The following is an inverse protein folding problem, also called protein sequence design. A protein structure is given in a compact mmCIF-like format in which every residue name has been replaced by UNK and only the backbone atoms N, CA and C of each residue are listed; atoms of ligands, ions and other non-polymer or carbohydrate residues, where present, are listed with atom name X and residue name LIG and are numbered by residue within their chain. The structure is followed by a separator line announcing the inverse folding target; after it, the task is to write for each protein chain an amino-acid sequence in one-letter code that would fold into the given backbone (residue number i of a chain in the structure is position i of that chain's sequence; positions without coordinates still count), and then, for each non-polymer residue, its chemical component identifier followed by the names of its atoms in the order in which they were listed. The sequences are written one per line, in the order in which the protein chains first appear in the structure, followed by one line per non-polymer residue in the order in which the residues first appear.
data_IF_702464614119
#
_entry.id   IF_702464614119
#
_cell.length_a   1.000
_cell.length_b   1.000
_cell.length_c   1.000
_cell.angle_alpha   90.00
_cell.angle_beta   90.00
_cell.angle_gamma   90.00
#
_symmetry.space_group_name_H-M   'P 1'
#
loop_
_entity.id
_entity.type
_entity.pdbx_description
1 polymer ?
#
# COMPACT_ATOMS: atom_id res chain seq x y z
N UNK A 1 9.59 14.48 -17.30
CA UNK A 1 7.51 14.63 -17.27
C UNK A 1 6.98 14.48 -16.30
N UNK A 2 6.08 14.69 -15.85
CA UNK A 2 5.48 14.69 -14.63
C UNK A 2 3.95 14.55 -14.95
N UNK A 3 3.67 13.29 -13.85
CA UNK A 3 2.69 12.49 -14.22
C UNK A 3 1.15 13.24 -12.95
N UNK A 4 0.62 13.05 -13.35
CA UNK A 4 -0.51 13.98 -12.21
C UNK A 4 -1.65 12.51 -12.44
N UNK A 5 -1.67 12.10 -11.02
CA UNK A 5 -2.90 10.99 -10.59
C UNK A 5 -4.13 11.06 -9.75
N UNK A 6 -5.04 10.97 -10.39
CA UNK A 6 -6.08 11.65 -9.51
C UNK A 6 -6.59 10.36 -8.73
N UNK A 7 -7.28 10.22 -7.13
CA UNK A 7 -7.84 9.19 -6.07
C UNK A 7 -8.85 9.54 -5.40
N UNK A 8 -9.91 8.91 -5.54
CA UNK A 8 -11.50 9.08 -5.89
C UNK A 8 -11.10 8.56 -4.10
N UNK A 9 -12.03 9.16 -3.41
CA UNK A 9 -12.43 8.89 -1.63
C UNK A 9 -11.01 8.74 -1.07
N UNK A 10 -10.22 9.90 -1.16
CA UNK A 10 -9.04 10.29 -0.51
C UNK A 10 -9.28 11.78 -0.53
N UNK A 11 -9.55 12.29 0.72
CA UNK A 11 -9.66 13.39 0.75
C UNK A 11 -8.19 13.80 1.80
N UNK A 12 -7.84 14.96 1.86
CA UNK A 12 -6.65 15.15 2.28
C UNK A 12 -6.21 16.75 2.50
N UNK A 13 -6.32 17.13 3.67
CA UNK A 13 -6.28 18.52 4.12
C UNK A 13 -5.99 19.24 3.38
N UNK A 14 -3.98 18.93 3.95
CA UNK A 14 -2.68 20.10 3.50
C UNK A 14 -2.08 19.09 2.06
N UNK A 15 -1.06 19.97 1.92
CA UNK A 15 0.09 18.84 0.89
C UNK A 15 0.42 18.14 2.23
N UNK A 16 1.21 16.61 1.71
CA UNK A 16 1.26 15.62 1.75
C UNK A 16 2.69 14.91 1.05
N UNK A 17 3.58 14.58 1.63
CA UNK A 17 4.68 13.97 0.93
C UNK A 17 5.25 12.45 1.32
N UNK A 18 5.14 11.58 0.14
CA UNK A 18 5.17 10.43 0.71
C UNK A 18 6.41 9.99 0.01
N UNK A 19 7.27 9.56 0.12
CA UNK A 19 8.71 9.38 -0.49
C UNK A 19 9.34 10.28 -1.88
N UNK A 20 8.81 10.27 -3.20
CA UNK A 20 8.96 11.20 -3.45
C UNK A 20 7.68 11.56 -4.75
N UNK A 21 6.61 11.87 -3.82
CA UNK A 21 5.58 12.02 -4.36
C UNK A 21 4.76 12.83 -3.66
N UNK A 22 4.05 13.62 -4.54
CA UNK A 22 3.21 14.86 -3.77
C UNK A 22 1.92 14.57 -3.65
N UNK A 23 1.36 14.41 -2.83
CA UNK A 23 -0.29 14.72 -2.53
C UNK A 23 -1.14 15.70 -2.14
N UNK A 24 -1.85 15.97 -3.17
CA UNK A 24 -2.42 17.51 -3.12
C UNK A 24 -4.22 17.20 -2.70
N UNK A 25 -4.97 18.06 -1.94
CA UNK A 25 -6.24 18.37 -1.53
C UNK A 25 -7.18 18.49 -2.96
N UNK A 26 -7.89 17.95 -3.16
CA UNK A 26 -9.28 18.33 -3.88
C UNK A 26 -9.16 20.05 -4.15
N UNK A 27 -9.53 20.71 -5.10
CA UNK A 27 -10.01 22.04 -5.90
C UNK A 27 -8.92 23.27 -5.44
N UNK A 28 -7.73 22.67 -5.52
CA UNK A 28 -6.77 23.31 -5.62
C UNK A 28 -6.41 24.13 -6.77
N UNK A 29 -7.30 24.35 -7.91
CA UNK A 29 -6.85 24.62 -8.83
C UNK A 29 -7.20 26.20 -9.12
N UNK A 30 -7.75 27.00 -7.69
CA UNK A 30 -7.90 28.39 -7.12
C UNK A 30 -6.96 28.58 -6.56
N UNK A 31 -6.44 29.44 -6.63
CA UNK A 31 -4.83 30.15 -6.07
C UNK A 31 -5.72 30.86 -4.80
N UNK A 32 -7.21 31.42 -4.95
CA UNK A 32 -7.74 32.02 -3.34
C UNK A 32 -8.27 31.57 -2.66
N UNK A 33 -8.27 29.68 -2.90
CA UNK A 33 -9.11 29.11 -2.10
C UNK A 33 -7.68 27.75 -1.22
N UNK A 34 -6.81 28.91 -1.10
CA UNK A 34 -5.44 27.85 -0.26
C UNK A 34 -6.71 27.56 1.47
N UNK A 35 -6.57 26.66 1.79
CA UNK A 35 -7.33 26.48 3.15
C UNK A 35 -6.33 26.21 4.28
N UNK A 36 -5.16 26.52 4.20
CA UNK A 36 -4.38 26.13 5.09
C UNK A 36 -2.92 27.47 4.98
N UNK A 37 -2.37 26.99 6.36
CA UNK A 37 -1.14 27.61 7.04
C UNK A 37 0.21 26.55 5.68
N UNK A 38 0.80 27.29 4.75
CA UNK A 38 1.70 26.72 4.16
C UNK A 38 3.19 26.17 4.65
N UNK A 39 3.29 26.78 6.12
CA UNK A 39 4.44 26.95 7.21
C UNK A 39 5.15 26.12 7.06
N UNK A 40 4.70 24.15 6.89
CA UNK A 40 5.62 23.11 7.20
C UNK A 40 5.83 22.67 6.08
N UNK A 41 5.98 22.97 4.73
CA UNK A 41 6.02 21.69 3.44
C UNK A 41 6.68 23.13 2.56
N UNK A 42 7.09 24.42 2.67
CA UNK A 42 8.14 25.55 2.16
C UNK A 42 7.15 25.58 0.83
N UNK A 43 7.09 27.13 0.65
CA UNK A 43 6.07 28.01 -0.60
C UNK A 43 6.71 27.31 -1.87
N UNK A 44 8.37 26.71 -2.01
CA UNK A 44 8.57 26.45 -3.16
C UNK A 44 8.09 25.08 -3.80
N UNK A 45 7.64 24.15 -2.79
CA UNK A 45 6.97 22.90 -3.33
C UNK A 45 5.66 23.00 -3.74
N UNK A 46 4.70 24.04 -3.12
CA UNK A 46 3.54 25.07 -3.65
C UNK A 46 3.57 25.24 -5.10
N UNK A 47 4.29 26.49 -4.78
CA UNK A 47 4.53 26.87 -6.23
C UNK A 47 4.96 25.91 -7.42
N UNK A 48 5.44 25.38 -6.81
CA UNK A 48 6.71 24.04 -8.03
C UNK A 48 4.77 23.36 -8.53
N UNK A 49 4.24 22.75 -7.28
CA UNK A 49 2.94 21.46 -7.59
C UNK A 49 1.57 22.83 -8.48
N UNK A 50 1.72 23.99 -8.45
CA UNK A 50 1.00 25.14 -8.68
C UNK A 50 1.20 25.08 -10.40
N UNK A 51 2.43 25.43 -10.53
CA UNK A 51 3.66 25.66 -12.13
C UNK A 51 2.95 24.26 -12.71
N UNK A 52 2.74 23.16 -12.48
CA UNK A 52 2.46 21.86 -12.63
C UNK A 52 1.20 21.74 -13.32
N UNK A 53 0.16 22.77 -12.39
CA UNK A 53 -1.07 22.45 -12.72
C UNK A 53 -1.67 23.24 -13.26
N UNK A 54 -1.21 24.74 -13.50
CA UNK A 54 -1.52 25.39 -14.37
C UNK A 54 -0.80 25.17 -15.82
N UNK A 55 0.02 24.06 -15.98
CA UNK A 55 0.58 23.45 -17.40
C UNK A 55 -0.69 22.35 -18.06
N UNK A 56 -1.41 22.41 -17.34
CA UNK A 56 -2.63 21.23 -17.47
C UNK A 56 -3.25 21.66 -18.62
N UNK A 57 -3.52 21.11 -18.92
CA UNK A 57 -5.35 21.42 -20.28
C UNK A 57 -6.90 21.19 -19.32
N UNK A 58 -7.10 22.53 -19.81
CA UNK A 58 -8.57 23.51 -19.32
C UNK A 58 -9.11 22.30 -18.80
N UNK A 59 -9.52 20.96 -19.38
CA UNK A 59 -10.60 20.00 -19.36
C UNK A 59 -10.37 18.88 -18.07
N UNK A 60 -9.17 18.89 -17.92
CA UNK A 60 -8.80 18.38 -16.53
C UNK A 60 -8.81 19.03 -15.61
N UNK A 61 -9.16 20.36 -15.79
CA UNK A 61 -8.84 20.85 -14.30
C UNK A 61 -10.59 20.91 -13.52
N UNK A 62 -11.52 21.05 -14.85
CA UNK A 62 -12.79 20.75 -14.39
C UNK A 62 -13.58 19.46 -14.31
N UNK A 63 -12.72 18.20 -14.88
CA UNK A 63 -13.14 17.36 -14.21
C UNK A 63 -12.17 16.22 -13.05
N UNK A 64 -11.12 17.00 -12.87
CA UNK A 64 -10.04 15.85 -12.11
C UNK A 64 -10.13 16.68 -10.89
N UNK A 65 -10.30 18.14 -10.77
CA UNK A 65 -10.04 18.89 -9.46
C UNK A 65 -11.09 18.48 -7.95
N UNK A 66 -11.99 17.51 -8.44
CA UNK A 66 -13.07 17.02 -6.92
C UNK A 66 -11.97 15.91 -6.61
N UNK A 67 -11.25 15.79 -6.97
CA UNK A 67 -10.18 14.83 -6.50
C UNK A 67 -9.27 15.05 -5.84
N UNK A 68 -8.56 14.65 -5.16
CA UNK A 68 -7.48 14.44 -4.21
C UNK A 68 -6.30 14.02 -5.32
N UNK A 69 -5.13 14.71 -5.87
CA UNK A 69 -3.86 14.03 -6.75
C UNK A 69 -2.71 13.79 -6.41
N UNK A 70 -2.32 13.06 -7.12
CA UNK A 70 -0.76 12.32 -6.72
C UNK A 70 -0.08 13.05 -7.93
N UNK A 71 0.88 13.59 -7.53
CA UNK A 71 2.43 14.79 -8.55
C UNK A 71 3.34 13.64 -8.10
N UNK A 72 3.92 13.18 -9.40
CA UNK A 72 5.12 12.46 -9.19
C UNK A 72 5.99 12.83 -10.51
N UNK A 73 7.36 12.78 -10.52
CA UNK A 73 8.48 12.59 -11.63
C UNK A 73 8.38 11.15 -11.58
N UNK A 74 8.29 10.92 -13.18
CA UNK A 74 8.52 9.60 -13.97
C UNK A 74 9.66 9.54 -14.91
N UNK A 75 10.72 8.67 -15.41
CA UNK A 75 10.97 8.25 -16.29
C UNK A 75 10.69 8.66 -17.85
N UNK A 76 9.94 9.36 -18.18
CA UNK A 76 9.59 9.35 -19.26
C UNK A 76 9.90 10.42 -20.26
N UNK A 77 10.47 10.14 -21.80
CA UNK A 77 10.71 10.72 -22.52
C UNK A 77 9.85 11.66 -23.49
N UNK A 78 10.23 12.32 -23.92
CA UNK A 78 9.31 13.42 -24.61
C UNK A 78 9.48 12.45 -26.34
N UNK A 79 9.89 11.67 -26.52
CA UNK A 79 10.24 10.81 -27.58
C UNK A 79 8.61 9.63 -27.33
N UNK A 80 8.85 9.23 -26.14
CA UNK A 80 7.80 8.28 -25.89
C UNK A 80 6.30 8.85 -25.84
N UNK A 81 6.30 10.24 -25.02
CA UNK A 81 5.14 11.32 -25.37
C UNK A 81 4.98 11.37 -26.87
N UNK A 82 5.38 11.89 -27.23
CA UNK A 82 4.94 11.98 -29.29
C UNK A 82 4.93 10.58 -29.76
N UNK A 83 5.11 9.81 -29.29
CA UNK A 83 5.06 8.59 -30.17
C UNK A 83 4.75 7.38 -29.84
N UNK A 84 3.89 7.65 -28.98
CA UNK A 84 3.17 6.35 -28.03
C UNK A 84 1.93 5.85 -28.48
N UNK A 85 1.81 4.45 -28.32
CA UNK A 85 0.88 4.21 -28.93
C UNK A 85 -0.23 3.97 -27.73
N UNK A 86 -1.51 3.86 -27.56
CA UNK A 86 -2.26 3.20 -26.36
C UNK A 86 -1.74 2.41 -25.66
N UNK A 87 -1.33 1.20 -26.30
CA UNK A 87 -0.38 -0.05 -25.46
C UNK A 87 0.26 0.17 -24.42
N UNK A 88 1.68 1.36 -25.01
CA UNK A 88 2.76 1.45 -24.15
C UNK A 88 2.43 2.35 -22.64
N UNK A 89 1.44 3.34 -23.40
CA UNK A 89 0.50 4.18 -22.08
C UNK A 89 -0.19 3.33 -21.06
N UNK A 90 -0.73 2.58 -21.54
CA UNK A 90 -1.28 1.33 -20.16
C UNK A 90 -0.39 0.75 -19.54
N UNK A 91 0.67 0.45 -20.04
CA UNK A 91 1.86 0.00 -19.17
C UNK A 91 3.01 0.90 -18.88
N UNK A 92 2.89 1.66 -18.92
CA UNK A 92 3.65 2.97 -18.08
C UNK A 92 2.73 3.67 -17.12
N UNK A 93 1.00 4.04 -17.29
CA UNK A 93 0.49 4.32 -16.08
C UNK A 93 -0.08 3.28 -14.96
N UNK A 94 0.08 1.89 -15.69
CA UNK A 94 -0.22 1.09 -14.37
C UNK A 94 0.90 0.88 -13.76
N UNK A 95 2.23 1.31 -14.21
CA UNK A 95 3.47 1.92 -13.40
C UNK A 95 3.46 2.83 -12.18
N UNK A 96 3.14 3.94 -12.96
CA UNK A 96 3.01 5.48 -11.83
C UNK A 96 1.71 5.48 -11.44
N UNK A 97 0.75 4.39 -11.32
CA UNK A 97 -0.39 4.25 -10.53
C UNK A 97 0.08 3.52 -9.48
N UNK A 98 0.87 2.41 -9.83
CA UNK A 98 1.14 1.61 -9.06
C UNK A 98 1.95 2.03 -7.96
N UNK A 99 3.41 2.60 -8.39
CA UNK A 99 4.10 3.49 -7.27
C UNK A 99 3.29 4.64 -6.79
N UNK A 100 2.19 5.47 -7.12
CA UNK A 100 1.37 6.18 -6.27
C UNK A 100 0.39 5.29 -5.40
N UNK A 101 0.13 4.40 -5.44
CA UNK A 101 -0.51 3.15 -4.93
C UNK A 101 0.13 3.12 -3.38
N UNK A 102 1.17 2.47 -4.15
CA UNK A 102 2.12 1.91 -3.13
C UNK A 102 2.87 2.77 -1.95
N UNK A 103 2.97 4.18 -2.41
CA UNK A 103 3.08 5.51 -0.87
C UNK A 103 1.82 5.62 -0.22
N UNK A 104 1.15 5.67 -0.51
CA UNK A 104 -0.07 5.67 0.44
C UNK A 104 -0.60 4.13 1.52
N UNK A 105 0.46 3.04 1.41
CA UNK A 105 0.82 1.48 2.15
C UNK A 105 0.63 2.56 3.43
N UNK A 106 1.35 2.76 3.91
CA UNK A 106 1.71 3.35 5.06
C UNK A 106 0.44 3.81 6.01
N UNK A 107 -0.09 4.48 5.11
CA UNK A 107 -1.77 5.57 5.96
C UNK A 107 -2.73 4.28 5.87
N UNK A 108 -2.49 3.59 4.91
CA UNK A 108 -3.52 2.41 4.96
C UNK A 108 -3.91 1.18 5.87
N UNK A 109 -2.26 1.31 6.05
CA UNK A 109 -1.83 0.38 7.48
C UNK A 109 -2.40 0.91 8.97
N UNK A 110 -2.01 2.22 9.04
CA UNK A 110 -2.97 3.01 10.17
C UNK A 110 -4.30 3.36 10.26
N UNK A 111 -4.64 3.47 9.20
CA UNK A 111 -6.17 4.14 9.44
C UNK A 111 -7.28 2.55 8.96
N UNK A 112 -6.96 2.08 8.03
CA UNK A 112 -7.53 1.20 7.20
C UNK A 112 -8.10 -0.32 8.19
N UNK A 113 -9.27 -0.70 7.80
CA UNK A 113 -9.92 -2.03 8.79
C UNK A 113 -10.83 -2.60 7.33
N UNK A 114 -10.52 -4.16 7.49
CA UNK A 114 -11.47 -4.94 7.15
C UNK A 114 -12.38 -4.68 6.88
N UNK A 115 -13.16 -4.36 8.43
CA UNK A 115 -15.23 -4.19 7.83
C UNK A 115 -15.43 -2.98 8.37
N UNK A 116 -14.60 -1.85 7.70
CA UNK A 116 -15.12 -0.54 7.42
C UNK A 116 -14.13 -0.18 5.70
N UNK A 117 -15.05 -0.66 4.67
CA UNK A 117 -15.12 -0.55 3.52
C UNK A 117 -15.13 1.13 3.07
N UNK A 118 -15.83 1.65 4.08
CA UNK A 118 -16.03 3.05 3.46
C UNK A 118 -15.46 4.20 3.68
N UNK A 119 -14.50 3.42 4.66
CA UNK A 119 -13.52 4.69 4.85
C UNK A 119 -12.07 4.36 4.09
N UNK A 120 -12.24 3.53 2.86
CA UNK A 120 -11.07 3.23 1.97
C UNK A 120 -10.78 4.00 0.82
N UNK A 121 -9.39 5.03 0.51
CA UNK A 121 -9.29 5.92 -0.32
C UNK A 121 -9.90 4.71 -1.82
N UNK A 122 -9.72 5.75 -2.39
CA UNK A 122 -9.41 4.77 -4.47
C UNK A 122 -8.63 4.33 -3.97
N UNK A 123 -7.80 3.19 -5.70
CA UNK A 123 -6.62 3.14 -6.20
C UNK A 123 -6.42 4.04 -6.89
N UNK A 124 -4.77 4.32 -6.54
CA UNK A 124 -4.90 5.51 -7.65
C UNK A 124 -4.45 5.09 -8.98
N UNK A 125 -5.13 6.24 -9.46
CA UNK A 125 -5.83 6.33 -11.07
C UNK A 125 -7.19 5.99 -11.44
N UNK A 126 -7.42 4.71 -10.75
CA UNK A 126 -8.92 4.56 -11.08
C UNK A 126 -9.99 5.21 -11.08
N UNK A 127 -10.46 6.29 -11.56
CA UNK A 127 -11.83 6.78 -11.87
C UNK A 127 -13.17 6.01 -12.40
N UNK A 128 -13.92 6.13 -11.80
CA UNK A 128 -15.21 4.82 -12.24
C UNK A 128 -14.64 3.48 -13.16
N UNK A 129 -14.77 3.33 -13.79
CA UNK A 129 -14.37 1.94 -14.91
C UNK A 129 -13.38 2.50 -15.54
N UNK A 130 -12.54 3.03 -15.23
CA UNK A 130 -10.61 3.19 -16.07
C UNK A 130 -9.84 3.44 -15.35
N UNK A 131 -8.46 3.24 -15.63
CA UNK A 131 -7.56 3.68 -15.03
C UNK A 131 -7.47 4.79 -15.72
N UNK A 132 -6.82 6.15 -15.18
CA UNK A 132 -6.45 7.39 -15.65
C UNK A 132 -5.23 8.34 -15.18
N UNK A 133 -4.67 8.63 -15.68
CA UNK A 133 -3.84 9.99 -15.42
C UNK A 133 -3.39 11.22 -16.28
N UNK A 134 -2.77 11.79 -16.08
CA UNK A 134 -2.48 13.39 -17.04
C UNK A 134 -0.75 13.18 -17.07
N UNK A 135 -0.41 13.51 -17.91
CA UNK A 135 1.41 13.90 -18.58
C UNK A 135 1.29 15.08 -18.65
N UNK A 136 2.27 15.67 -17.83
CA UNK A 136 2.51 17.04 -18.17
C UNK A 136 4.22 17.22 -18.71
N UNK A 137 4.33 17.65 -19.79
CA UNK A 137 5.44 18.40 -20.24
C UNK A 137 5.73 19.69 -19.73
N UNK A 138 6.67 20.34 -18.96
CA UNK A 138 6.88 21.22 -18.52
C UNK A 138 7.71 22.24 -19.14
N UNK A 139 8.29 21.46 -20.35
CA UNK A 139 8.99 22.50 -21.28
C UNK A 139 8.74 22.94 -22.51
N UNK A 140 7.17 22.21 -22.57
CA UNK A 140 6.73 22.84 -24.15
C UNK A 140 5.18 23.18 -23.57
N UNK A 141 4.58 23.10 -22.23
CA UNK A 141 3.69 23.78 -21.73
C UNK A 141 2.76 22.95 -22.58
N UNK A 142 2.66 21.28 -22.16
CA UNK A 142 1.95 20.55 -23.14
C UNK A 142 1.67 19.55 -22.24
N UNK A 143 0.25 19.12 -21.94
CA UNK A 143 -0.20 17.79 -21.64
C UNK A 143 -0.90 17.13 -22.14
N UNK A 144 -1.49 15.71 -21.79
CA UNK A 144 -2.11 14.20 -22.18
C UNK A 144 -2.52 13.95 -21.17
N UNK A 145 -3.99 13.64 -21.39
CA UNK A 145 -4.28 12.24 -20.93
C UNK A 145 -4.25 10.73 -21.06
N UNK A 146 -3.63 10.05 -20.34
CA UNK A 146 -3.39 8.33 -20.30
C UNK A 146 -4.07 8.16 -20.23
N UNK A 147 -5.03 7.43 -20.81
CA UNK A 147 -5.89 6.28 -20.40
C UNK A 147 -5.23 4.73 -20.39
N UNK A 148 -5.57 4.32 -19.69
CA UNK A 148 -5.03 2.71 -18.86
C UNK A 148 -6.06 1.69 -18.78
N UNK A 149 -6.24 0.46 -18.26
CA UNK A 149 -7.15 -0.37 -17.92
C UNK A 149 -8.22 0.05 -18.06
N UNK A 150 -9.28 -0.77 -18.49
CA UNK A 150 -10.51 -0.86 -18.06
C UNK A 150 -11.10 -1.67 -16.68
N UNK A 151 -12.14 -1.03 -16.46
CA UNK A 151 -12.42 -2.27 -15.03
C UNK A 151 -13.54 -2.32 -15.17
N UNK A 152 -14.07 -3.79 -15.31
CA UNK A 152 -15.55 -4.25 -15.36
C UNK A 152 -16.41 -3.35 -15.01
N UNK A 153 -16.19 -4.17 -13.21
CA UNK A 153 -16.78 -3.58 -12.28
C UNK A 153 -15.83 -3.35 -10.84
N UNK A 154 -15.75 -2.26 -10.68
CA UNK A 154 -15.06 -1.40 -9.63
C UNK A 154 -15.85 0.14 -8.83
N UNK A 155 -15.84 -0.54 -7.61
CA UNK A 155 -17.00 0.91 -7.13
C UNK A 155 -16.89 0.36 -5.60
N UNK A 156 -15.91 1.60 -5.35
CA UNK A 156 -16.03 1.50 -3.66
C UNK A 156 -16.88 1.84 -3.18
N UNK A 157 -17.57 1.68 -2.13
CA UNK A 157 -18.74 2.12 -1.21
C UNK A 157 -18.11 3.63 -0.60
N UNK A 158 -19.11 4.20 0.39
CA UNK A 158 -18.45 5.34 1.20
C UNK A 158 -18.15 6.43 0.88
N UNK A 159 -17.47 7.16 2.02
CA UNK A 159 -16.90 8.61 2.25
C UNK A 159 -15.42 8.46 1.46
N UNK A 160 -14.77 7.64 1.83
CA UNK A 160 -13.47 7.92 1.57
C UNK A 160 -12.49 8.29 2.86
N UNK A 161 -11.32 8.04 2.61
CA UNK A 161 -10.23 8.45 3.95
C UNK A 161 -9.76 9.48 3.95
N UNK A 162 -9.75 10.52 5.19
CA UNK A 162 -9.61 11.87 5.16
C UNK A 162 -7.74 11.36 5.83
N UNK A 163 -7.07 12.50 5.48
CA UNK A 163 -5.57 12.33 6.26
C UNK A 163 -4.81 13.40 6.32
N UNK A 164 -4.92 13.96 7.12
CA UNK A 164 -3.18 15.38 7.48
C UNK A 164 -2.15 14.81 7.76
N UNK A 165 -1.17 15.92 7.77
CA UNK A 165 0.20 15.43 8.09
C UNK A 165 0.68 15.11 8.83
N UNK A 166 -0.39 14.92 10.22
CA UNK A 166 0.08 14.40 11.49
C UNK A 166 0.21 12.89 11.43
N UNK A 167 -0.94 12.26 10.60
CA UNK A 167 -1.63 10.53 10.10
C UNK A 167 -0.18 10.38 9.74
N UNK A 168 1.24 10.94 9.43
CA UNK A 168 2.11 10.31 8.63
C UNK A 168 3.37 10.23 9.84
N UNK A 169 3.08 8.49 10.55
CA UNK A 169 4.07 8.26 11.23
C UNK A 169 5.31 8.07 10.64
N UNK A 170 6.45 8.80 11.76
CA UNK A 170 7.32 9.05 11.88
C UNK A 170 8.59 8.46 12.39
N UNK A 171 8.37 6.98 13.14
CA UNK A 171 9.54 6.58 13.59
C UNK A 171 10.41 5.88 12.67
N UNK A 172 11.57 5.30 13.93
CA UNK A 172 12.79 5.26 12.69
C UNK A 172 12.37 3.62 12.02
N UNK A 173 11.63 2.70 12.62
CA UNK A 173 11.64 1.67 11.54
C UNK A 173 10.47 1.88 10.81
N UNK A 174 9.23 2.81 10.88
CA UNK A 174 8.87 3.23 9.27
C UNK A 174 9.49 3.84 8.44
N UNK A 175 10.35 4.76 8.64
CA UNK A 175 11.38 5.41 7.95
C UNK A 175 11.91 4.46 7.39
N UNK A 176 12.41 3.63 8.06
CA UNK A 176 13.35 2.23 6.86
C UNK A 176 12.49 1.38 6.42
N UNK A 177 11.17 1.71 6.21
CA UNK A 177 10.23 0.74 5.86
C UNK A 177 10.09 1.39 4.37
N UNK A 178 9.26 2.81 4.40
CA UNK A 178 8.67 3.53 3.86
C UNK A 178 9.52 4.98 3.03
N UNK A 179 10.31 4.76 3.75
CA UNK A 179 11.38 6.28 3.27
C UNK A 179 12.55 5.59 3.51
N UNK A 180 13.24 4.65 2.45
CA UNK A 180 14.13 4.16 2.03
C UNK A 180 14.89 4.28 0.52
N UNK A 181 16.31 4.36 0.58
CA UNK A 181 16.20 4.49 -0.90
C UNK A 181 16.70 2.59 -1.15
N UNK A 182 16.55 1.75 -0.16
CA UNK A 182 16.64 0.42 -0.20
C UNK A 182 16.02 -0.48 -1.46
N UNK A 183 16.81 -1.38 -1.96
CA UNK A 183 16.20 -2.43 -3.17
C UNK A 183 16.66 -3.72 -3.14
N UNK A 184 17.15 -4.19 -1.98
CA UNK A 184 17.55 -5.58 -1.46
C UNK A 184 16.28 -6.44 -1.73
N UNK A 185 16.74 -7.41 -2.12
CA UNK A 185 15.48 -9.02 -2.27
C UNK A 185 15.23 -8.85 -0.82
N UNK A 186 15.70 -8.93 0.19
CA UNK A 186 14.62 -8.88 1.48
C UNK A 186 14.15 -7.62 2.40
N UNK A 187 14.32 -6.54 1.83
CA UNK A 187 13.66 -5.21 1.98
C UNK A 187 12.33 -5.40 1.15
N UNK A 188 12.52 -5.31 -0.72
CA UNK A 188 11.59 -5.66 -1.44
C UNK A 188 10.19 -6.89 -1.24
N UNK A 189 10.88 -7.83 -0.36
CA UNK A 189 9.63 -9.08 -0.26
C UNK A 189 9.07 -8.57 1.53
N UNK A 190 9.63 -7.80 1.83
CA UNK A 190 9.01 -6.78 3.35
C UNK A 190 7.75 -6.23 2.56
N UNK A 191 8.38 -5.42 1.55
CA UNK A 191 7.23 -4.46 1.01
C UNK A 191 6.43 -4.57 0.58
N UNK A 192 6.93 -6.09 -0.08
CA UNK A 192 5.32 -6.46 -1.12
C UNK A 192 4.65 -7.25 -0.18
N UNK A 193 5.12 -7.55 1.71
CA UNK A 193 3.99 -8.31 2.02
C UNK A 193 3.35 -7.07 2.70
N UNK A 194 3.91 -6.18 2.71
CA UNK A 194 2.76 -4.51 3.30
C UNK A 194 1.49 -4.53 2.20
N UNK A 195 2.37 -4.29 0.65
CA UNK A 195 1.50 -3.97 -0.14
C UNK A 195 0.34 -5.33 -0.23
N UNK A 196 0.97 -6.46 0.02
CA UNK A 196 -0.47 -7.31 -0.28
C UNK A 196 -1.53 -7.24 0.88
N UNK A 197 -0.94 -6.86 2.42
CA UNK A 197 -2.10 -6.47 3.16
C UNK A 197 -3.01 -5.75 2.60
N UNK A 198 -2.84 -3.82 2.13
CA UNK A 198 -3.38 -3.13 1.62
C UNK A 198 -4.16 -4.05 0.36
N UNK A 199 -3.76 -4.32 -0.47
CA UNK A 199 -4.64 -4.90 -1.37
C UNK A 199 -5.64 -6.37 -0.88
N UNK A 200 -5.52 -6.43 -0.07
CA UNK A 200 -6.68 -7.34 0.53
C UNK A 200 -8.05 -6.61 1.60
N UNK A 201 -7.81 -5.50 1.71
CA UNK A 201 -8.54 -4.44 2.26
C UNK A 201 -9.54 -4.51 1.02
N UNK A 202 -8.88 -4.24 0.05
CA UNK A 202 -9.86 -4.06 -1.13
C UNK A 202 -10.92 -4.99 -1.61
N UNK A 203 -11.01 -6.77 -1.44
CA UNK A 203 -11.15 -7.88 -1.09
C UNK A 203 -12.82 -7.62 -0.94
N UNK A 204 -13.75 -7.61 -2.04
CA UNK A 204 -15.34 -7.84 -0.93
C UNK A 204 -15.22 -9.18 -0.05
N UNK A 205 -15.12 -9.94 -0.63
CA UNK A 205 -14.45 -11.73 0.39
C UNK A 205 -13.45 -11.66 1.22
N UNK A 206 -14.16 -11.34 2.63
CA UNK A 206 -13.17 -11.88 4.01
C UNK A 206 -12.43 -13.08 4.25
N UNK A 207 -13.19 -14.17 3.51
CA UNK A 207 -12.34 -15.44 3.31
C UNK A 207 -11.10 -15.17 2.35
N UNK A 208 -11.57 -14.49 0.93
CA UNK A 208 -10.15 -14.11 0.01
C UNK A 208 -8.99 -13.59 0.87
N UNK A 209 -9.53 -12.46 1.60
CA UNK A 209 -8.74 -11.45 2.65
C UNK A 209 -8.05 -12.16 3.29
N UNK A 210 -8.78 -12.98 4.07
CA UNK A 210 -7.63 -14.31 4.94
C UNK A 210 -6.89 -15.26 4.36
N UNK A 211 -6.97 -16.23 3.33
CA UNK A 211 -6.26 -17.01 2.26
C UNK A 211 -4.93 -16.10 1.91
N UNK A 212 -5.21 -14.89 1.35
CA UNK A 212 -4.48 -13.94 1.04
C UNK A 212 -3.68 -13.47 2.09
N UNK A 213 -3.69 -12.86 3.34
CA UNK A 213 -2.85 -13.14 4.17
C UNK A 213 -2.06 -14.08 4.69
N UNK A 214 -2.76 -15.75 4.63
CA UNK A 214 -1.84 -16.42 4.79
C UNK A 214 -0.96 -17.26 3.89
N UNK A 215 -1.44 -16.38 2.89
CA UNK A 215 -0.28 -16.97 1.67
C UNK A 215 0.87 -15.89 1.38
N UNK A 216 0.38 -14.47 1.99
CA UNK A 216 2.28 -13.82 2.32
C UNK A 216 2.45 -14.23 3.50
N UNK A 217 2.19 -14.85 4.77
CA UNK A 217 3.37 -15.42 5.39
C UNK A 217 3.87 -16.80 5.18
N UNK A 218 3.38 -17.52 4.05
CA UNK A 218 3.70 -17.98 3.46
C UNK A 218 5.14 -17.66 2.39
N UNK A 219 5.08 -16.79 1.82
CA UNK A 219 5.60 -16.06 1.14
C UNK A 219 7.04 -15.25 1.87
N UNK A 220 7.07 -15.22 3.01
CA UNK A 220 7.86 -14.35 3.79
C UNK A 220 8.48 -15.42 4.35
N UNK A 221 8.08 -16.43 4.84
CA UNK A 221 9.01 -17.54 5.15
C UNK A 221 9.60 -18.15 4.14
N UNK A 222 9.67 -18.00 2.63
CA UNK A 222 10.50 -18.99 2.06
C UNK A 222 9.76 -18.76 0.71
N UNK A 223 10.44 -18.75 -0.28
CA UNK A 223 10.45 -18.71 -1.42
C UNK A 223 9.53 -19.72 -2.36
N UNK A 224 10.18 -20.58 -1.94
CA UNK A 224 9.49 -22.35 -2.20
C UNK A 224 8.48 -22.34 -1.54
N UNK A 225 7.86 -23.38 -1.87
CA UNK A 225 7.03 -23.92 -0.72
C UNK A 225 7.10 -24.60 0.13
N UNK A 226 6.71 -24.83 1.37
CA UNK A 226 6.91 -24.97 2.77
C UNK A 226 5.63 -25.11 3.52
N UNK A 227 5.67 -25.83 3.61
CA UNK A 227 4.91 -26.89 4.83
C UNK A 227 4.62 -25.75 6.31
N UNK A 228 3.25 -24.95 6.39
CA UNK A 228 3.05 -24.39 7.20
C UNK A 228 3.45 -24.52 8.90
N UNK A 229 3.80 -25.47 8.95
CA UNK A 229 4.17 -26.07 10.75
C UNK A 229 6.08 -25.56 10.29
N UNK A 230 6.66 -25.36 9.52
CA UNK A 230 7.86 -24.40 9.05
C UNK A 230 7.60 -23.12 8.64
N UNK A 231 6.45 -22.92 7.91
CA UNK A 231 6.43 -21.02 8.09
C UNK A 231 6.12 -20.25 9.18
N UNK A 232 5.33 -21.47 10.14
CA UNK A 232 4.99 -20.59 11.85
C UNK A 232 6.18 -20.35 12.35
N UNK A 233 7.10 -20.75 12.36
CA UNK A 233 8.32 -21.54 13.27
C UNK A 233 8.90 -20.02 12.21
N UNK A 234 9.62 -20.23 11.16
CA UNK A 234 10.30 -18.91 10.70
C UNK A 234 9.80 -17.26 10.80
N UNK A 235 8.47 -17.41 10.37
CA UNK A 235 7.86 -16.24 10.84
C UNK A 235 7.89 -15.62 12.84
N UNK A 236 7.39 -16.69 13.70
CA UNK A 236 7.67 -16.42 14.83
C UNK A 236 9.14 -16.16 15.68
N UNK A 237 10.05 -16.87 15.03
CA UNK A 237 11.66 -16.45 15.01
C UNK A 237 11.90 -15.27 14.97
N UNK A 238 11.43 -14.23 14.44
CA UNK A 238 11.39 -12.91 14.23
C UNK A 238 10.60 -11.92 15.15
N UNK A 239 9.86 -12.06 15.37
CA UNK A 239 8.59 -11.14 16.56
C UNK A 239 8.35 -11.82 17.78
N UNK A 240 9.01 -13.07 18.12
CA UNK A 240 9.06 -13.50 19.84
C UNK A 240 9.87 -12.89 20.39
N UNK A 241 9.63 -12.46 21.66
CA UNK A 241 10.39 -12.09 22.68
C UNK A 241 10.92 -12.51 23.90
N UNK A 242 10.68 -13.75 23.81
CA UNK A 242 10.71 -15.04 25.01
C UNK A 242 10.54 -16.14 24.40
N UNK A 243 10.67 -17.40 25.14
CA UNK A 243 10.90 -18.84 24.29
C UNK A 243 9.01 -18.97 24.91
N UNK A 244 9.14 -18.18 26.13
CA UNK A 244 6.99 -18.25 26.15
C UNK A 244 6.15 -18.11 24.91
N UNK A 245 6.98 -16.73 24.78
CA UNK A 245 5.87 -15.87 23.73
C UNK A 245 5.99 -16.88 22.24
N UNK A 246 7.38 -16.76 22.09
CA UNK A 246 7.46 -17.81 20.89
C UNK A 246 6.63 -19.21 20.87
N UNK A 247 6.39 -20.10 21.59
CA UNK A 247 5.32 -21.07 21.90
C UNK A 247 4.00 -20.34 21.96
N UNK A 248 3.47 -19.82 22.23
CA UNK A 248 2.07 -19.07 22.08
C UNK A 248 1.70 -18.25 20.92
N UNK A 249 2.54 -17.89 20.32
CA UNK A 249 2.27 -17.59 19.16
C UNK A 249 2.25 -18.67 17.76
N UNK A 250 3.15 -19.47 18.41
CA UNK A 250 3.37 -20.37 17.15
C UNK A 250 2.27 -21.56 17.23
N UNK A 251 1.25 -21.40 18.83
CA UNK A 251 0.27 -22.42 18.81
C UNK A 251 -1.00 -21.43 18.03
N UNK A 252 -0.77 -20.19 18.08
CA UNK A 252 -1.95 -19.55 17.60
C UNK A 252 -2.01 -19.76 16.14
N UNK A 253 -0.53 -19.49 15.77
CA UNK A 253 -0.56 -19.36 14.23
C UNK A 253 -1.06 -21.02 13.32
N UNK A 254 -0.71 -21.97 14.42
CA UNK A 254 -1.12 -23.43 14.26
C UNK A 254 -2.60 -23.40 14.58
N UNK A 255 -3.27 -22.97 14.96
CA UNK A 255 -4.33 -22.91 15.68
C UNK A 255 -5.32 -22.36 13.80
N UNK A 256 -4.97 -21.12 13.55
CA UNK A 256 -5.59 -20.19 12.50
C UNK A 256 -5.26 -21.43 11.24
N UNK A 257 -4.34 -21.57 10.99
CA UNK A 257 -3.96 -22.81 9.91
C UNK A 257 -4.85 -24.37 10.13
N UNK A 258 -4.58 -24.84 10.87
CA UNK A 258 -5.69 -25.95 11.39
C UNK A 258 -6.88 -26.05 11.54
N UNK A 259 -7.15 -25.18 12.12
CA UNK A 259 -8.74 -24.97 12.21
C UNK A 259 -9.89 -23.97 11.51
N UNK A 260 -9.16 -23.13 11.30
CA UNK A 260 -9.94 -21.83 10.17
C UNK A 260 -9.41 -22.47 8.30
N UNK A 261 -8.10 -21.88 8.18
CA UNK A 261 -7.87 -22.14 6.87
C UNK A 261 -8.52 -23.60 6.61
N UNK A 262 -8.04 -25.19 7.39
CA UNK A 262 -9.14 -26.12 6.80
C UNK A 262 -10.31 -25.78 5.84
N UNK A 263 -11.38 -25.62 7.41
CA UNK A 263 -12.53 -25.25 7.25
C UNK A 263 -12.76 -24.37 5.88
N UNK A 264 -11.82 -22.88 5.55
CA UNK A 264 -12.61 -22.11 4.61
C UNK A 264 -12.09 -22.86 2.88
N UNK A 265 -10.73 -23.49 3.40
CA UNK A 265 -10.28 -24.28 2.10
C UNK A 265 -10.76 -25.37 1.88
N UNK A 266 -10.88 -26.31 2.63
CA UNK A 266 -11.66 -28.06 2.51
C UNK A 266 -12.89 -27.85 2.34
N UNK A 267 -13.53 -27.49 3.43
CA UNK A 267 -14.82 -27.65 3.67
C UNK A 267 -16.04 -26.73 3.06
N UNK A 268 -15.15 -25.50 2.10
CA UNK A 268 -16.11 -24.19 2.12
C UNK A 268 -16.79 -23.10 2.79
N UNK A 269 -16.53 -23.22 4.07
CA UNK A 269 -17.18 -22.36 5.19
C UNK A 269 -16.60 -20.83 4.91
N UNK A 270 -17.53 -20.28 5.33
CA UNK A 270 -17.20 -18.49 5.54
C UNK A 270 -16.68 -18.18 6.96
N UNK A 271 -15.69 -16.94 6.80
CA UNK A 271 -15.47 -16.94 8.25
C UNK A 271 -16.96 -16.63 9.17
N UNK A 272 -18.04 -16.13 8.39
CA UNK A 272 -19.01 -15.85 9.51
C UNK A 272 -19.37 -17.48 9.86
N UNK A 273 -19.15 -18.61 9.14
CA UNK A 273 -19.42 -19.81 10.45
C UNK A 273 -18.60 -20.21 11.23
N UNK A 274 -17.21 -19.86 11.07
CA UNK A 274 -15.95 -20.67 11.87
C UNK A 274 -16.20 -19.76 13.20
N UNK A 275 -16.21 -18.24 13.38
CA UNK A 275 -16.22 -17.03 14.04
C UNK A 275 -17.53 -17.00 14.45
N UNK A 276 -17.49 -16.36 15.90
CA UNK A 276 -18.69 -16.21 16.61
C UNK A 276 -19.30 -14.58 15.95
N UNK A 277 -18.81 -13.81 15.64
CA UNK A 277 -18.80 -12.06 15.38
C UNK A 277 -18.27 -11.40 14.35
N UNK A 278 -18.28 -10.25 14.14
CA UNK A 278 -17.35 -9.40 13.63
C UNK A 278 -16.06 -8.93 14.44
N UNK A 279 -15.86 -8.87 15.94
CA UNK A 279 -15.36 -7.93 16.44
C UNK A 279 -14.35 -9.63 16.17
N UNK A 280 -14.42 -10.61 16.49
CA UNK A 280 -13.43 -11.70 16.30
C UNK A 280 -12.93 -12.16 14.47
N UNK A 281 -13.83 -11.81 13.73
CA UNK A 281 -13.02 -11.32 12.06
C UNK A 281 -12.26 -10.53 12.56
N UNK A 282 -12.53 -9.44 12.99
CA UNK A 282 -11.30 -8.37 12.98
C UNK A 282 -10.26 -8.34 14.16
N UNK A 283 -10.76 -9.25 15.06
CA UNK A 283 -9.54 -9.73 15.73
C UNK A 283 -8.68 -10.96 15.07
N UNK A 284 -8.93 -11.63 14.14
CA UNK A 284 -7.94 -12.57 13.46
C UNK A 284 -7.60 -12.03 12.00
N UNK A 285 -8.29 -11.22 11.25
CA UNK A 285 -7.39 -10.25 10.50
C UNK A 285 -6.53 -9.63 10.58
N UNK A 286 -6.75 -8.63 12.19
CA UNK A 286 -5.76 -8.14 12.57
C UNK A 286 -4.43 -8.40 13.19
N UNK A 287 -4.65 -9.63 13.70
CA UNK A 287 -3.86 -10.50 13.91
C UNK A 287 -3.17 -10.92 12.99
N UNK A 288 -3.02 -12.02 12.07
CA UNK A 288 -2.60 -11.90 10.73
C UNK A 288 -1.80 -10.59 10.16
N UNK A 289 -2.37 -9.17 9.74
CA UNK A 289 -1.94 -8.14 9.74
C UNK A 289 -0.82 -7.85 10.42
N UNK A 290 -1.08 -7.90 11.59
CA UNK A 290 -0.02 -7.14 13.10
C UNK A 290 1.56 -8.13 13.21
N UNK A 291 0.77 -9.90 12.81
CA UNK A 291 1.74 -10.57 12.62
C UNK A 291 2.87 -10.02 10.94
N UNK A 292 2.38 -9.68 10.26
CA UNK A 292 3.10 -10.01 8.76
C UNK A 292 3.79 -8.51 9.20
N UNK A 293 3.72 -7.24 9.49
CA UNK A 293 3.95 -6.02 10.09
C UNK A 293 4.85 -6.02 11.04
N UNK A 294 4.82 -6.73 12.06
CA UNK A 294 5.82 -7.26 13.12
C UNK A 294 7.02 -7.96 12.55
N UNK A 295 6.86 -8.77 11.62
CA UNK A 295 8.02 -9.39 10.97
C UNK A 295 8.28 -8.62 10.37
N UNK A 296 8.22 -7.79 9.13
CA UNK A 296 8.69 -6.52 8.21
C UNK A 296 9.72 -5.75 9.01
N UNK A 297 8.97 -5.30 10.38
CA UNK A 297 9.57 -4.39 11.12
C UNK A 297 10.89 -4.70 11.53
N UNK A 298 10.94 -5.94 12.41
CA UNK A 298 11.88 -7.03 12.91
C UNK A 298 12.70 -7.10 12.15
N UNK A 299 12.65 -7.67 10.43
CA UNK A 299 14.05 -8.31 9.94
C UNK A 299 14.52 -6.95 9.15
N UNK A 300 13.51 -5.93 8.81
CA UNK A 300 14.33 -4.29 8.79
C UNK A 300 15.14 -3.50 9.59
N UNK A 301 14.59 -3.61 10.76
CA UNK A 301 15.06 -2.94 11.74
C UNK A 301 16.86 -3.53 11.90
N UNK A 302 16.91 -4.57 11.74
CA UNK A 302 18.17 -5.99 11.83
C UNK A 302 19.40 -5.53 10.71
N UNK A 303 18.77 -4.68 9.53
CA UNK A 303 18.98 -4.52 8.63
C UNK A 303 19.67 -5.31 7.90
N UNK A 304 18.93 -6.85 7.58
CA UNK A 304 19.39 -7.60 7.02
C UNK A 304 19.14 -7.80 5.09
N UNK A 305 19.92 -7.60 4.39
CA UNK A 305 20.15 -7.29 3.01
C UNK A 305 19.48 -8.69 2.30
N UNK A 306 20.28 -9.63 2.40
CA UNK A 306 20.28 -11.28 1.52
C UNK A 306 19.54 -11.98 2.40
N UNK A 307 18.86 -13.76 1.33
CA UNK A 307 18.52 -13.84 2.10
C UNK A 307 19.24 -15.24 2.99
N UNK A 308 20.73 -15.23 2.74
CA UNK A 308 21.53 -16.51 3.83
C UNK A 308 21.37 -15.52 4.90
N UNK A 309 22.06 -14.58 5.08
CA UNK A 309 21.92 -13.61 6.53
C UNK A 309 20.51 -13.57 6.98
N UNK A 310 19.18 -13.39 6.31
CA UNK A 310 17.72 -13.63 6.33
C UNK A 310 17.45 -15.30 7.59
N UNK A 311 18.08 -16.32 6.42
CA UNK A 311 18.75 -17.53 6.81
C UNK A 311 18.77 -18.19 8.62
N UNK A 312 20.90 -17.39 8.20
CA UNK A 312 21.34 -17.30 9.33
C UNK A 312 20.77 -16.86 10.58
N UNK A 313 20.29 -15.62 10.64
CA UNK A 313 19.50 -14.43 11.84
C UNK A 313 18.53 -15.68 12.00
N UNK A 314 17.40 -16.20 10.86
CA UNK A 314 16.38 -17.22 11.74
C UNK A 314 16.74 -18.47 12.26
N UNK A 315 17.67 -18.85 12.16
CA UNK A 315 18.31 -20.29 12.93
C UNK A 315 18.72 -20.06 13.94
N UNK A 316 19.26 -19.22 14.72
CA UNK A 316 20.36 -18.38 15.22
C UNK A 316 19.08 -17.98 16.42
N UNK A 317 17.87 -17.58 15.74
CA UNK A 317 16.87 -16.98 16.94
C UNK A 317 16.00 -17.97 17.76
N UNK A 318 15.24 -19.13 16.12
CA UNK A 318 14.84 -20.90 16.80
C UNK A 318 15.41 -21.49 17.50
N UNK A 319 17.47 -21.63 17.65
CA UNK A 319 17.51 -21.82 18.25
C UNK A 319 17.56 -21.11 19.92
N UNK A 320 17.57 -19.99 20.09
CA UNK A 320 17.49 -19.62 21.21
C UNK A 320 16.32 -19.54 21.97
N UNK A 321 14.93 -20.08 21.59
CA UNK A 321 13.76 -20.09 21.56
C UNK A 321 13.55 -21.62 21.76
N UNK A 322 14.26 -22.67 21.70
CA UNK A 322 13.96 -23.89 21.37
C UNK A 322 14.94 -25.15 22.23
N UNK A 323 16.08 -23.56 22.66
CA UNK A 323 17.08 -25.23 24.03
C UNK A 323 16.40 -24.12 25.12
#
# INVERSE_FOLDING_TARGET
MKFIIPIKNLFIEGFVNLEDIWFLPPYLYDEEELPFDVDDIGNEIVEQAYNILNNCAYEYKENYQKFSIAILEYPFTEEEFKNNVPIKDFYTLEKVCYKVDRALDQIRLSKCNFLNKEMLPGIAGIIGKYQCGIVVNMENNYSREMLGKVYGIYSLPGIGLEVDGYDIECDEVYKKLFRTDRSDPVFLKCRNAITRINEAYYFNNLNTSFVYLMSTLEMLASDNYMQFKKVKTNIVAFIATSKFDYHKKCEKLRGTSEKIRTEIIHNGKSLYDIVDNNSEINKLLGFLVGTIVNYCENVVRLEIYDENELIKERDRRILQFTT
#
